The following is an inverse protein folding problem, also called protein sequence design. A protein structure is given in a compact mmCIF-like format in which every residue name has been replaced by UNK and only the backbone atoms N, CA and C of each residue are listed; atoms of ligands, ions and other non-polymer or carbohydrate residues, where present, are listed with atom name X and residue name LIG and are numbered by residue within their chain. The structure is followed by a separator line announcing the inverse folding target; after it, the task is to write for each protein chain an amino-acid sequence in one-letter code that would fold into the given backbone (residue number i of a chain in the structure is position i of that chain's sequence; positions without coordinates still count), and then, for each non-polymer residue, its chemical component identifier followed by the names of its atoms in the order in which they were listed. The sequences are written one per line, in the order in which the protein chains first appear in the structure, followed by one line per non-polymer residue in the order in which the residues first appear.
data_IF_741151434271
#
_entry.id   IF_741151434271
#
_cell.length_a   1.000
_cell.length_b   1.000
_cell.length_c   1.000
_cell.angle_alpha   90.00
_cell.angle_beta   90.00
_cell.angle_gamma   90.00
#
_symmetry.space_group_name_H-M   'P 1'
#
loop_
_entity.id
_entity.type
_entity.pdbx_description
1 polymer ?
#
# COMPACT_ATOMS: atom_id res chain seq x y z
N UNK A 1 -23.55 -14.49 0.10
CA UNK A 1 -22.54 -14.89 0.74
C UNK A 1 -22.19 -13.37 1.85
N UNK A 2 -21.85 -13.45 3.00
CA UNK A 2 -21.31 -12.82 4.03
C UNK A 2 -20.22 -13.02 4.26
N UNK A 3 -18.69 -11.71 4.18
CA UNK A 3 -17.61 -11.91 4.30
C UNK A 3 -17.59 -10.93 5.54
N UNK A 4 -16.60 -11.14 6.63
CA UNK A 4 -15.97 -10.47 7.76
C UNK A 4 -14.49 -10.50 6.99
N UNK A 5 -14.28 -8.97 6.93
CA UNK A 5 -12.32 -8.05 6.50
C UNK A 5 -11.83 -7.96 8.18
N UNK A 6 -11.07 -9.22 8.33
CA UNK A 6 -10.55 -8.51 9.49
C UNK A 6 -9.13 -8.05 9.38
N UNK A 7 -8.70 -6.88 9.14
CA UNK A 7 -7.45 -5.95 9.51
C UNK A 7 -6.50 -5.45 11.11
N UNK A 8 -6.11 -5.29 11.05
CA UNK A 8 -4.94 -4.61 11.61
C UNK A 8 -5.39 -3.18 11.30
N UNK A 9 -5.45 -2.38 13.16
CA UNK A 9 -5.54 -0.82 12.87
C UNK A 9 -6.45 -0.39 11.79
N UNK A 10 -7.41 -0.67 11.56
CA UNK A 10 -8.58 -0.48 10.52
C UNK A 10 -8.81 1.32 10.89
N UNK A 11 -8.55 1.77 12.27
CA UNK A 11 -9.26 3.13 12.32
C UNK A 11 -7.71 4.29 11.80
N UNK A 12 -6.86 3.61 11.56
CA UNK A 12 -6.08 4.40 11.17
C UNK A 12 -5.11 4.63 9.29
N UNK A 13 -5.17 5.53 8.80
CA UNK A 13 -4.90 5.49 7.33
C UNK A 13 -3.95 5.01 7.11
N UNK A 14 -4.01 3.73 7.07
CA UNK A 14 -2.57 2.79 6.65
C UNK A 14 -2.97 2.18 5.56
N UNK A 15 -1.42 1.32 4.55
CA UNK A 15 -1.76 1.00 3.37
C UNK A 15 -3.20 -0.20 3.27
N UNK A 16 -3.24 -1.11 4.58
CA UNK A 16 -3.74 -2.04 4.90
C UNK A 16 -5.25 -1.47 4.99
N UNK A 17 -5.74 -0.44 5.50
CA UNK A 17 -6.92 0.06 5.43
C UNK A 17 -7.27 0.36 4.33
N UNK A 18 -6.58 1.21 3.40
CA UNK A 18 -6.99 1.56 1.54
C UNK A 18 -7.02 0.04 0.55
N UNK A 19 -6.28 -1.14 1.30
CA UNK A 19 -6.09 -2.44 0.62
C UNK A 19 -7.50 -2.97 0.71
N UNK A 20 -8.34 -3.23 2.17
CA UNK A 20 -9.43 -3.95 2.50
C UNK A 20 -10.53 -2.87 2.06
N UNK A 21 -10.99 -1.46 2.49
CA UNK A 21 -11.74 -0.84 1.84
C UNK A 21 -12.14 -1.03 0.18
N UNK A 22 -10.66 -1.38 -0.84
CA UNK A 22 -10.76 -1.58 -1.94
C UNK A 22 -11.48 -2.58 -2.05
N UNK A 23 -10.92 -3.53 -2.05
CA UNK A 23 -11.68 -4.99 -1.63
C UNK A 23 -12.66 -5.11 -1.34
N UNK A 24 -13.22 -4.43 -0.24
CA UNK A 24 -14.42 -4.55 0.16
C UNK A 24 -15.63 -3.73 -0.76
N UNK A 25 -15.23 -2.57 -1.14
CA UNK A 25 -16.20 -1.88 -2.08
C UNK A 25 -15.81 -2.88 -3.38
N UNK A 26 -15.01 -3.36 -3.53
CA UNK A 26 -15.02 -4.57 -5.51
C UNK A 26 -16.24 -5.38 -4.78
N UNK A 27 -15.94 -6.53 -4.03
CA UNK A 27 -16.79 -7.43 -3.19
C UNK A 27 -18.80 -6.31 -3.33
N UNK A 28 -18.93 -5.59 -2.54
CA UNK A 28 -19.96 -5.48 -2.76
C UNK A 28 -20.54 -4.93 -4.06
N UNK A 29 -19.66 -4.81 -5.32
CA UNK A 29 -20.22 -4.17 -6.30
C UNK A 29 -20.41 -5.74 -6.94
N UNK A 30 -19.62 -6.84 -6.52
CA UNK A 30 -20.12 -8.51 -7.36
C UNK A 30 -21.25 -8.65 -6.18
N UNK A 31 -22.18 -8.06 -5.44
CA UNK A 31 -23.38 -8.57 -4.52
C UNK A 31 -22.89 -9.32 -3.41
N UNK A 32 -21.58 -9.35 -2.90
CA UNK A 32 -20.83 -10.08 -1.54
C UNK A 32 -21.40 -9.04 -0.25
N UNK A 33 -21.75 -9.20 0.40
CA UNK A 33 -21.82 -8.89 1.72
C UNK A 33 -21.18 -8.52 2.58
N UNK A 34 -20.26 -7.47 2.67
CA UNK A 34 -19.19 -7.83 3.59
C UNK A 34 -19.31 -6.58 4.75
N UNK A 35 -18.33 -6.80 5.73
CA UNK A 35 -18.16 -6.34 7.43
C UNK A 35 -16.90 -6.25 7.17
N UNK A 36 -16.23 -5.28 7.88
CA UNK A 36 -14.51 -4.73 8.15
C UNK A 36 -14.77 -4.79 9.53
N UNK A 37 -13.72 -5.21 10.09
CA UNK A 37 -13.27 -5.35 11.89
C UNK A 37 -12.20 -4.91 11.75
N UNK A 38 -11.69 -4.01 12.61
CA UNK A 38 -10.24 -4.55 13.48
C UNK A 38 -9.98 -4.87 14.73
N UNK A 39 -8.81 -5.84 13.82
CA UNK A 39 -8.54 -6.57 15.22
C UNK A 39 -7.70 -6.22 16.15
N UNK A 40 -7.45 -5.35 16.02
CA UNK A 40 -6.30 -4.90 17.13
C UNK A 40 -6.98 -4.14 18.51
N UNK A 41 -8.39 -3.85 17.67
CA UNK A 41 -9.04 -3.08 18.34
C UNK A 41 -10.87 -3.74 19.20
N UNK A 42 -10.81 -4.92 18.51
CA UNK A 42 -11.35 -5.64 18.98
C UNK A 42 -12.05 -6.27 20.42
N UNK A 43 -13.14 -5.94 21.06
CA UNK A 43 -13.49 -6.19 22.44
C UNK A 43 -14.92 -6.98 22.41
N UNK A 44 -14.98 -7.78 21.62
CA UNK A 44 -16.33 -8.65 21.78
C UNK A 44 -15.07 -9.87 21.91
N UNK A 45 -16.11 -11.24 22.35
CA UNK A 45 -15.83 -12.21 22.13
C UNK A 45 -16.03 -13.53 20.93
N UNK A 46 -17.08 -12.54 20.25
CA UNK A 46 -17.22 -13.45 19.12
C UNK A 46 -17.44 -12.37 17.98
N UNK A 47 -16.88 -12.83 16.29
CA UNK A 47 -16.74 -11.75 15.42
C UNK A 47 -18.62 -12.09 14.94
N UNK A 48 -19.15 -10.62 14.15
CA UNK A 48 -20.27 -11.23 13.59
C UNK A 48 -19.83 -12.36 12.75
N UNK A 49 -21.63 -13.08 12.12
CA UNK A 49 -22.14 -14.19 11.67
C UNK A 49 -21.68 -13.86 10.29
N UNK A 50 -20.32 -14.62 9.90
CA UNK A 50 -20.72 -14.87 8.58
C UNK A 50 -20.20 -16.09 7.65
N UNK A 51 -19.91 -16.24 6.22
CA UNK A 51 -19.59 -17.58 5.73
C UNK A 51 -17.80 -17.75 5.73
N UNK A 52 -17.41 -16.57 6.00
CA UNK A 52 -15.88 -16.16 5.33
C UNK A 52 -15.71 -15.60 6.24
N UNK A 53 -14.47 -15.51 6.75
CA UNK A 53 -13.25 -14.61 7.26
C UNK A 53 -12.43 -14.23 6.60
N UNK A 54 -12.17 -13.22 6.03
CA UNK A 54 -10.58 -12.66 5.70
C UNK A 54 -9.56 -12.09 6.47
N UNK A 55 -8.57 -12.93 6.97
CA UNK A 55 -7.71 -11.92 7.13
C UNK A 55 -6.76 -11.42 6.76
N UNK A 56 -6.53 -10.12 6.98
CA UNK A 56 -5.04 -9.28 6.15
C UNK A 56 -4.36 -9.31 7.45
N UNK A 57 -2.64 -9.41 6.99
CA UNK A 57 -1.57 -9.83 8.17
C UNK A 57 -1.55 -10.89 9.20
N UNK A 58 -0.99 -11.77 8.62
CA UNK A 58 -1.00 -13.61 9.19
C UNK A 58 -0.92 -13.70 10.49
N UNK A 59 0.17 -12.93 11.03
CA UNK A 59 0.58 -12.88 12.75
C UNK A 59 -0.72 -12.00 13.45
N UNK A 60 -1.38 -10.76 12.77
CA UNK A 60 -1.98 -10.42 13.80
C UNK A 60 -3.42 -10.64 13.75
N UNK A 61 -3.47 -11.36 12.58
CA UNK A 61 -5.12 -12.10 12.60
C UNK A 61 -5.15 -13.55 13.56
N UNK A 62 -3.61 -14.19 13.75
CA UNK A 62 -3.77 -15.54 14.47
C UNK A 62 -3.81 -14.67 16.04
N UNK A 63 -3.40 -13.96 16.40
CA UNK A 63 -3.19 -13.19 18.09
C UNK A 63 -4.37 -12.82 18.19
N UNK A 64 -5.43 -12.43 17.02
CA UNK A 64 -6.71 -12.02 17.16
C UNK A 64 -7.37 -13.49 17.70
N UNK A 65 -7.57 -14.75 16.69
CA UNK A 65 -8.65 -15.50 16.81
C UNK A 65 -8.02 -16.32 18.03
N UNK A 66 -7.11 -15.96 18.51
CA UNK A 66 -6.59 -16.78 20.01
C UNK A 66 -7.37 -15.67 21.48
N UNK A 67 -7.50 -14.85 21.16
CA UNK A 67 -8.72 -13.99 21.52
C UNK A 67 -9.95 -14.43 21.82
N UNK A 68 -11.00 -14.93 20.87
CA UNK A 68 -12.03 -15.29 20.66
C UNK A 68 -12.15 -16.54 21.61
N UNK A 69 -13.52 -16.60 21.77
CA UNK A 69 -14.39 -17.59 22.70
C UNK A 69 -14.53 -19.15 21.71
N UNK A 70 -14.90 -18.72 20.15
CA UNK A 70 -15.04 -19.67 19.49
C UNK A 70 -14.44 -19.87 18.08
N UNK A 71 -13.72 -20.89 17.53
CA UNK A 71 -12.48 -20.95 16.58
C UNK A 71 -13.55 -20.74 15.33
N UNK A 72 -12.97 -19.73 14.79
CA UNK A 72 -12.99 -19.33 13.05
C UNK A 72 -12.36 -20.82 12.04
N UNK A 73 -13.39 -21.64 11.78
CA UNK A 73 -13.41 -22.39 10.93
C UNK A 73 -12.88 -22.18 9.41
N UNK A 74 -13.74 -21.15 8.78
CA UNK A 74 -13.56 -20.79 7.77
C UNK A 74 -13.05 -19.51 7.19
N UNK A 75 -11.89 -19.59 6.94
CA UNK A 75 -10.88 -17.90 7.11
C UNK A 75 -9.86 -18.45 6.12
N UNK A 76 -9.39 -17.54 5.27
CA UNK A 76 -8.41 -17.45 4.40
C UNK A 76 -7.30 -16.34 4.61
N UNK A 77 -5.92 -15.94 4.03
CA UNK A 77 -5.39 -15.05 4.78
C UNK A 77 -4.82 -14.18 3.82
N UNK A 78 -4.51 -13.10 3.84
CA UNK A 78 -3.65 -11.91 3.01
C UNK A 78 -2.37 -11.79 3.59
N UNK A 79 -1.37 -11.75 3.13
CA UNK A 79 0.00 -11.52 3.58
C UNK A 79 0.20 -10.16 2.88
N UNK A 80 0.23 -8.94 3.73
CA UNK A 80 0.25 -7.52 3.69
C UNK A 80 1.84 -6.80 3.57
N UNK A 81 2.64 -7.27 3.58
CA UNK A 81 3.70 -6.79 3.58
C UNK A 81 4.95 -7.14 4.81
N UNK A 82 4.40 -6.48 5.79
CA UNK A 82 5.11 -6.43 7.21
C UNK A 82 5.15 -8.08 7.56
N UNK A 83 4.10 -8.93 7.49
CA UNK A 83 3.85 -10.41 8.17
C UNK A 83 5.03 -11.02 7.01
N UNK A 84 5.01 -10.74 5.47
CA UNK A 84 6.13 -11.60 4.29
C UNK A 84 7.53 -10.99 5.01
N UNK A 85 7.78 -9.64 4.97
CA UNK A 85 9.05 -9.36 5.16
C UNK A 85 9.65 -9.01 6.14
N UNK A 86 9.08 -9.36 7.55
CA UNK A 86 9.40 -8.73 8.99
C UNK A 86 8.93 -10.53 9.87
N UNK A 87 8.38 -10.40 9.76
CA UNK A 87 7.12 -11.43 11.23
C UNK A 87 7.52 -12.99 10.56
N UNK A 88 7.13 -13.52 9.36
CA UNK A 88 7.99 -14.65 9.06
C UNK A 88 9.26 -14.98 9.06
N UNK A 89 10.27 -13.94 9.29
CA UNK A 89 11.51 -14.19 9.43
C UNK A 89 11.91 -13.54 11.30
N UNK A 90 11.16 -13.63 12.12
CA UNK A 90 11.00 -12.99 13.52
C UNK A 90 10.84 -14.66 14.47
N UNK A 91 11.55 -14.72 14.93
CA UNK A 91 11.87 -15.87 15.85
C UNK A 91 10.76 -16.47 16.38
N UNK A 92 10.51 -15.06 16.98
CA UNK A 92 9.31 -15.00 18.17
C UNK A 92 7.94 -15.04 17.35
N UNK A 93 7.60 -14.52 16.22
CA UNK A 93 6.44 -14.31 14.97
C UNK A 93 6.07 -15.57 14.60
N UNK A 94 7.16 -16.31 13.85
CA UNK A 94 7.05 -16.86 12.67
C UNK A 94 6.58 -18.23 13.33
N UNK A 95 6.00 -18.96 14.12
CA UNK A 95 5.46 -19.86 14.54
C UNK A 95 3.79 -19.41 14.37
N UNK A 96 3.23 -17.86 15.07
CA UNK A 96 1.96 -17.89 15.10
C UNK A 96 1.87 -17.70 13.36
N UNK A 97 2.43 -16.81 12.48
CA UNK A 97 2.53 -16.84 11.29
C UNK A 97 2.25 -18.39 10.64
N UNK A 98 3.03 -19.28 10.61
CA UNK A 98 3.06 -20.46 9.98
C UNK A 98 1.75 -21.33 10.36
N UNK A 99 1.32 -21.33 12.00
CA UNK A 99 -0.30 -21.40 12.40
C UNK A 99 -1.38 -21.17 11.67
N UNK A 100 -1.17 -19.72 11.94
CA UNK A 100 -2.20 -18.72 10.49
C UNK A 100 -2.76 -19.69 9.31
N UNK A 101 -1.45 -19.64 8.84
CA UNK A 101 -1.41 -20.03 7.63
C UNK A 101 -1.92 -21.75 6.95
N UNK A 102 -1.43 -23.08 7.73
CA UNK A 102 -1.77 -23.95 8.23
C UNK A 102 -3.53 -24.36 8.45
N UNK A 103 -3.92 -23.40 9.10
CA UNK A 103 -5.52 -23.87 9.29
C UNK A 103 -5.95 -22.90 8.24
N UNK A 104 -5.46 -21.72 6.96
CA UNK A 104 -6.01 -21.26 6.22
C UNK A 104 -6.56 -22.33 4.93
N UNK A 105 -8.19 -21.85 4.66
CA UNK A 105 -8.54 -22.33 3.40
C UNK A 105 -7.81 -21.90 2.50
N UNK A 106 -7.69 -20.85 2.39
CA UNK A 106 -6.89 -20.03 1.47
C UNK A 106 -5.88 -19.45 1.67
N UNK A 107 -4.19 -19.13 0.91
CA UNK A 107 -3.51 -17.71 1.26
C UNK A 107 -3.96 -16.81 -0.23
N UNK A 108 -2.96 -15.59 -0.03
CA UNK A 108 -3.17 -14.60 -0.90
C UNK A 108 -2.03 -13.44 -0.64
N UNK A 109 -1.26 -13.94 -1.49
CA UNK A 109 0.04 -13.03 -2.07
C UNK A 109 -0.12 -12.31 -3.22
N UNK A 110 0.66 -10.86 -3.25
CA UNK A 110 0.06 -10.08 -4.42
C UNK A 110 1.35 -10.07 -5.60
N UNK A 111 2.44 -10.57 -5.32
CA UNK A 111 3.03 -11.29 -6.90
C UNK A 111 3.87 -12.65 -6.49
N UNK A 112 4.19 -13.21 -7.85
CA UNK A 112 4.80 -14.47 -7.77
C UNK A 112 6.43 -14.42 -6.79
N UNK A 113 6.85 -13.55 -6.54
CA UNK A 113 8.29 -13.27 -6.39
C UNK A 113 8.16 -13.17 -4.18
N UNK A 114 6.64 -12.82 -3.80
CA UNK A 114 6.11 -13.39 -2.40
C UNK A 114 5.28 -14.59 -2.27
N UNK A 115 4.58 -15.19 -3.35
CA UNK A 115 4.70 -16.56 -3.16
C UNK A 115 6.22 -17.42 -3.49
N UNK A 116 7.10 -17.66 -4.13
CA UNK A 116 8.43 -18.09 -4.23
C UNK A 116 8.76 -17.96 -2.57
N UNK A 117 9.00 -16.83 -2.32
CA UNK A 117 9.39 -16.41 -0.73
C UNK A 117 8.61 -17.26 0.28
N UNK A 118 7.31 -17.21 0.16
CA UNK A 118 6.49 -18.05 1.27
C UNK A 118 6.51 -19.63 1.24
N UNK A 119 6.42 -19.96 -0.22
CA UNK A 119 7.02 -21.33 -0.52
C UNK A 119 8.46 -21.91 -0.30
N UNK A 120 8.99 -21.54 -0.29
CA UNK A 120 10.61 -21.78 0.76
C UNK A 120 10.10 -21.92 1.75
N UNK A 121 9.82 -21.36 3.07
CA UNK A 121 9.77 -20.99 3.65
C UNK A 121 8.06 -21.96 4.30
N UNK A 122 7.53 -22.71 3.35
CA UNK A 122 6.57 -23.15 4.04
C UNK A 122 5.83 -23.55 2.65
N UNK A 123 6.08 -25.05 2.05
CA UNK A 123 5.89 -25.66 0.94
C UNK A 123 4.39 -25.98 0.77
N UNK A 124 4.16 -26.83 2.22
CA UNK A 124 2.71 -27.38 2.11
C UNK A 124 1.70 -26.38 2.09
N UNK A 125 1.67 -25.26 1.64
CA UNK A 125 0.27 -24.24 1.31
C UNK A 125 0.53 -24.20 -0.07
N UNK A 126 0.80 -24.92 -0.89
CA UNK A 126 0.99 -24.70 -2.76
C UNK A 126 -0.07 -24.94 -3.32
N UNK A 127 -0.93 -25.49 -3.11
CA UNK A 127 -1.88 -25.87 -3.37
C UNK A 127 -3.08 -25.04 -3.14
N UNK A 128 -2.87 -24.17 -1.83
CA UNK A 128 -3.77 -23.52 -1.22
C UNK A 128 -3.62 -21.82 -1.47
N UNK A 129 -2.46 -21.68 -2.33
CA UNK A 129 -1.51 -20.29 -2.60
C UNK A 129 -2.17 -19.57 -3.45
N UNK A 130 -2.93 -18.48 -3.37
CA UNK A 130 -3.30 -17.79 -4.61
C UNK A 130 -2.36 -16.34 -4.74
N UNK A 131 -2.08 -16.10 -6.28
CA UNK A 131 -1.44 -14.65 -6.54
C UNK A 131 -2.42 -13.96 -6.83
N UNK A 132 -2.54 -12.59 -6.29
CA UNK A 132 -3.91 -11.93 -6.81
C UNK A 132 -3.15 -10.50 -6.92
N UNK A 133 -3.06 -10.10 -8.21
CA UNK A 133 -2.45 -8.52 -7.93
C UNK A 133 -2.92 -7.70 -7.42
N UNK A 134 -2.58 -6.72 -6.29
CA UNK A 134 -3.20 -5.61 -5.99
C UNK A 134 -3.78 -4.58 -6.88
N UNK A 135 -4.96 -4.19 -6.91
CA UNK A 135 -5.93 -3.19 -7.59
C UNK A 135 -5.05 -2.04 -7.34
N UNK A 136 -5.43 -0.87 -8.18
CA UNK A 136 -5.39 0.16 -7.56
C UNK A 136 -6.61 1.14 -7.85
N UNK A 137 -6.88 2.23 -6.95
CA UNK A 137 -8.37 3.16 -6.53
C UNK A 137 -8.72 3.89 -8.18
N UNK A 138 -9.65 3.38 -8.40
CA UNK A 138 -9.32 5.08 -9.73
C UNK A 138 -10.27 6.06 -9.27
N UNK A 139 -9.20 7.34 -9.00
CA UNK A 139 -10.26 8.44 -8.40
C UNK A 139 -10.63 9.53 -9.77
N UNK A 140 -12.38 9.59 -9.10
CA UNK A 140 -13.07 10.29 -10.05
C UNK A 140 -12.75 11.62 -10.24
N UNK A 141 -12.70 12.06 -11.15
CA UNK A 141 -12.14 13.14 -11.20
C UNK A 141 -12.56 14.65 -10.31
N UNK A 142 -11.69 14.55 -8.88
CA UNK A 142 -12.32 15.64 -8.14
C UNK A 142 -11.68 17.00 -8.20
N UNK A 143 -11.96 18.05 -7.99
CA UNK A 143 -11.47 19.67 -8.09
C UNK A 143 -10.38 19.62 -6.93
N UNK A 144 -9.50 20.40 -7.99
CA UNK A 144 -8.01 20.15 -8.07
C UNK A 144 -7.67 21.05 -6.64
N UNK A 145 -6.68 20.63 -5.72
CA UNK A 145 -6.21 20.42 -4.76
C UNK A 145 -5.75 22.08 -4.99
N UNK A 146 -5.47 22.89 -3.60
CA UNK A 146 -5.18 24.42 -4.34
C UNK A 146 -3.51 24.66 -4.49
N UNK A 147 -2.78 24.36 -5.58
CA UNK A 147 -1.83 24.73 -5.73
C UNK A 147 -1.38 26.36 -6.31
N UNK A 148 0.10 26.53 -5.58
CA UNK A 148 1.08 28.15 -6.15
C UNK A 148 0.85 27.64 -7.28
N UNK A 149 0.93 29.11 -8.01
CA UNK A 149 1.08 29.76 -9.16
C UNK A 149 2.62 29.17 -9.74
N UNK A 150 2.84 28.86 -10.51
CA UNK A 150 4.16 28.33 -11.03
C UNK A 150 5.10 27.89 -10.35
N UNK A 151 4.53 26.43 -9.65
CA UNK A 151 5.48 25.40 -9.02
C UNK A 151 5.18 24.74 -9.62
N UNK A 152 6.25 23.57 -8.94
CA UNK A 152 6.61 21.95 -9.26
C UNK A 152 6.42 21.38 -8.09
N UNK A 153 5.27 20.09 -7.75
CA UNK A 153 4.88 19.53 -6.51
C UNK A 153 5.64 18.81 -6.40
N UNK A 154 6.02 17.91 -5.98
CA UNK A 154 6.52 16.60 -5.44
C UNK A 154 6.35 16.19 -4.16
N UNK A 155 4.87 14.91 -4.23
CA UNK A 155 4.00 14.74 -3.67
C UNK A 155 4.84 13.53 -2.67
N UNK A 156 4.60 13.42 -1.33
CA UNK A 156 5.59 11.88 -0.77
C UNK A 156 3.80 11.08 0.04
N UNK A 157 2.95 10.58 -0.22
CA UNK A 157 1.90 10.15 0.28
C UNK A 157 2.73 9.19 1.12
N UNK A 158 2.60 9.02 2.32
CA UNK A 158 3.10 7.87 3.23
C UNK A 158 2.95 8.42 5.02
N UNK A 159 2.35 7.33 5.60
CA UNK A 159 2.25 7.55 7.06
C UNK A 159 3.38 7.97 7.70
N UNK A 160 3.92 8.53 8.46
CA UNK A 160 4.91 8.82 8.96
C UNK A 160 5.65 7.85 9.87
N UNK A 161 6.78 6.93 9.66
CA UNK A 161 7.41 5.90 10.94
C UNK A 161 8.61 5.77 9.60
N UNK A 162 9.57 5.55 10.64
CA UNK A 162 10.95 4.85 9.95
C UNK A 162 10.93 4.24 8.69
N UNK A 163 10.58 3.29 8.56
CA UNK A 163 10.24 2.55 7.30
C UNK A 163 9.91 2.89 5.87
N UNK A 164 9.03 4.34 5.87
CA UNK A 164 8.94 5.39 5.06
C UNK A 164 9.94 6.52 4.65
N UNK A 165 10.79 6.67 5.86
CA UNK A 165 11.79 7.07 5.51
C UNK A 165 11.86 9.05 4.85
N UNK A 166 10.88 9.33 5.18
CA UNK A 166 10.41 10.75 4.94
C UNK A 166 11.55 11.68 5.05
N UNK A 167 12.18 11.69 6.11
CA UNK A 167 13.34 12.59 6.39
C UNK A 167 14.32 12.59 5.03
N UNK A 168 14.45 11.84 4.09
CA UNK A 168 15.55 11.77 3.37
C UNK A 168 14.55 12.66 2.54
N UNK A 169 13.88 12.44 1.51
CA UNK A 169 12.85 13.16 0.75
C UNK A 169 13.42 14.65 1.03
N UNK A 170 12.99 14.98 1.88
CA UNK A 170 13.32 16.20 2.30
C UNK A 170 14.79 17.04 2.45
N UNK A 171 16.12 15.93 2.51
CA UNK A 171 17.19 15.93 2.50
C UNK A 171 18.28 16.09 1.27
N UNK A 172 17.31 15.19 0.05
CA UNK A 172 17.66 15.07 -1.49
C UNK A 172 16.73 16.37 -1.96
N UNK A 173 16.05 15.89 -1.70
CA UNK A 173 15.53 17.72 -1.91
C UNK A 173 15.52 18.89 -2.19
N UNK A 174 16.29 19.10 -1.11
CA UNK A 174 16.76 20.73 -0.43
C UNK A 174 17.80 21.50 -1.05
N UNK A 175 19.09 20.53 -1.88
CA UNK A 175 19.85 21.05 -2.75
C UNK A 175 19.39 21.25 -4.35
N UNK A 176 18.29 20.25 -4.12
CA UNK A 176 17.55 20.94 -6.03
C UNK A 176 16.47 21.90 -5.83
N UNK A 177 15.56 22.12 -4.77
CA UNK A 177 15.32 23.40 -4.17
C UNK A 177 15.91 24.63 -4.34
N UNK A 178 16.87 24.45 -3.61
CA UNK A 178 17.91 25.83 -3.54
C UNK A 178 18.47 26.10 -5.59
N UNK A 179 18.99 25.40 -6.11
CA UNK A 179 18.54 25.72 -7.55
C UNK A 179 17.35 25.73 -8.28
N UNK A 180 16.30 25.71 -7.56
CA UNK A 180 15.02 25.34 -8.39
C UNK A 180 14.05 26.04 -7.56
N UNK A 181 13.85 27.67 -7.26
CA UNK A 181 12.87 27.74 -6.31
C UNK A 181 11.41 27.49 -6.28
N UNK A 182 11.03 27.27 -7.64
CA UNK A 182 9.70 26.85 -7.72
C UNK A 182 9.07 25.29 -7.25
N UNK A 183 10.41 24.93 -6.09
CA UNK A 183 9.95 23.11 -6.06
C UNK A 183 9.34 23.60 -5.03
N UNK A 184 7.81 22.77 -4.56
CA UNK A 184 7.18 22.16 -3.15
C UNK A 184 7.27 20.77 -3.24
N UNK A 185 7.54 20.96 -1.71
CA UNK A 185 7.41 19.13 -1.02
C UNK A 185 6.28 18.79 -0.33
N UNK A 186 4.87 18.76 -0.98
CA UNK A 186 3.70 18.15 -0.10
C UNK A 186 4.09 16.74 0.36
N UNK A 187 3.78 16.93 1.85
CA UNK A 187 3.60 15.36 2.92
C UNK A 187 2.34 15.45 3.46
N UNK A 188 1.89 14.16 3.05
CA UNK A 188 0.78 13.77 3.35
C UNK A 188 0.73 12.04 4.00
N UNK A 189 0.29 11.85 5.09
CA UNK A 189 -0.39 10.80 5.91
C UNK A 189 -0.50 11.18 7.77
N UNK A 190 -0.89 10.26 8.10
CA UNK A 190 -0.45 10.44 9.72
C UNK A 190 0.77 10.15 11.03
N UNK A 191 1.36 11.01 11.22
CA UNK A 191 2.20 10.25 12.05
C UNK A 191 1.82 9.03 12.91
N UNK A 192 2.98 8.03 12.34
CA UNK A 192 2.18 6.68 13.27
C UNK A 192 3.18 5.80 14.22
N UNK A 193 4.71 7.18 14.13
CA UNK A 193 5.66 7.13 14.90
C UNK A 193 5.74 7.68 15.51
N UNK A 194 5.70 8.18 16.83
CA UNK A 194 6.08 9.61 17.31
C UNK A 194 7.43 10.37 17.19
N UNK A 195 8.41 9.58 17.11
CA UNK A 195 9.70 10.06 17.79
C UNK A 195 9.63 10.39 15.87
N UNK A 196 9.56 9.69 14.70
CA UNK A 196 9.90 9.95 13.10
C UNK A 196 9.08 10.96 13.19
N UNK A 197 7.64 11.53 13.65
CA UNK A 197 6.66 12.47 13.47
C UNK A 197 7.51 13.88 13.78
N UNK A 198 8.33 14.07 14.98
CA UNK A 198 8.90 15.08 15.70
C UNK A 198 10.31 15.00 14.94
N UNK A 199 10.75 14.62 14.21
CA UNK A 199 11.66 14.60 13.44
C UNK A 199 11.04 15.44 12.10
N UNK A 200 10.54 14.82 11.50
CA UNK A 200 9.73 15.46 10.22
C UNK A 200 8.88 17.01 10.30
N UNK A 201 8.39 16.98 11.54
CA UNK A 201 7.70 17.58 12.14
C UNK A 201 8.91 19.45 12.30
N UNK A 202 10.25 19.15 12.79
CA UNK A 202 10.85 20.24 12.92
C UNK A 202 11.63 20.02 11.76
N UNK A 203 11.78 19.25 10.51
CA UNK A 203 12.35 19.74 9.17
C UNK A 203 11.51 20.53 8.06
N UNK A 204 10.20 20.41 8.55
CA UNK A 204 9.16 20.93 8.11
C UNK A 204 9.12 22.97 8.79
N UNK A 205 9.30 22.80 9.73
CA UNK A 205 9.43 24.19 10.44
C UNK A 205 10.33 24.54 9.61
N UNK A 206 11.34 24.15 9.87
CA UNK A 206 12.88 24.56 8.88
C UNK A 206 12.81 25.05 7.60
N UNK A 207 11.99 24.40 7.01
CA UNK A 207 11.67 24.63 5.08
C UNK A 207 10.49 24.88 4.75
N UNK A 208 9.81 25.58 5.80
CA UNK A 208 8.51 26.14 5.86
C UNK A 208 7.37 26.99 4.17
N UNK A 209 9.26 27.32 4.08
CA UNK A 209 8.93 28.07 2.54
C UNK A 209 8.61 27.13 1.10
N UNK A 210 8.90 25.94 1.57
CA UNK A 210 8.80 24.98 0.48
C UNK A 210 8.18 23.93 0.70
N UNK A 211 7.84 23.39 1.80
CA UNK A 211 7.48 22.30 2.05
C UNK A 211 6.09 22.35 2.72
N UNK A 212 5.50 21.66 2.90
CA UNK A 212 3.90 21.57 3.57
C UNK A 212 3.44 20.46 3.88
N UNK A 213 3.35 19.85 4.90
CA UNK A 213 2.59 18.53 5.69
C UNK A 213 1.08 19.22 6.14
N UNK A 214 0.75 18.10 5.21
CA UNK A 214 -0.93 18.32 5.18
C UNK A 214 -1.64 17.25 6.52
N UNK A 215 -0.65 16.48 7.02
CA UNK A 215 -1.25 15.61 8.22
C UNK A 215 -1.89 14.52 7.22
N UNK A 216 -3.15 13.76 7.99
CA UNK A 216 -3.80 12.90 7.04
C UNK A 216 -4.70 13.72 7.02
N UNK A 217 -5.47 12.70 5.81
CA UNK A 217 -6.41 12.92 4.72
C UNK A 217 -7.32 12.03 4.00
N UNK A 218 -8.30 12.29 3.73
CA UNK A 218 -9.49 10.82 3.71
C UNK A 218 -9.03 10.51 2.33
N UNK A 219 -8.60 9.15 1.83
CA UNK A 219 -8.01 8.52 1.13
C UNK A 219 -9.30 8.59 -0.16
N UNK A 220 -10.39 9.19 -0.03
CA UNK A 220 -11.25 9.80 -1.23
C UNK A 220 -10.69 11.00 -1.63
N UNK A 221 -9.74 12.21 -1.02
CA UNK A 221 -9.59 12.98 -1.25
C UNK A 221 -7.95 13.11 -1.96
N UNK A 222 -7.77 12.47 -1.89
CA UNK A 222 -5.95 11.94 -2.64
C UNK A 222 -6.32 11.83 -3.82
N UNK A 223 -7.37 11.84 -4.90
CA UNK A 223 -7.35 11.97 -5.51
C UNK A 223 -7.19 13.56 -6.50
N UNK A 224 -7.95 15.01 -5.54
CA UNK A 224 -6.92 16.14 -5.57
C UNK A 224 -6.38 16.47 -5.70
N UNK A 225 -5.52 15.64 -4.37
CA UNK A 225 -3.91 15.62 -4.44
C UNK A 225 -3.14 15.66 -5.38
N UNK A 226 -3.79 14.10 -5.63
CA UNK A 226 -2.45 13.58 -6.96
C UNK A 226 -2.34 14.95 -8.40
N UNK A 227 -4.19 15.08 -8.68
CA UNK A 227 -4.49 16.37 -9.43
C UNK A 227 -3.71 17.61 -9.97
N UNK A 228 -3.29 17.87 -8.35
CA UNK A 228 -2.35 19.10 -8.32
C UNK A 228 -0.79 18.68 -8.00
N UNK A 229 -0.31 17.50 -7.94
CA UNK A 229 1.04 17.35 -8.16
C UNK A 229 1.57 16.74 -9.77
N UNK A 230 2.91 17.18 -9.54
CA UNK A 230 3.85 17.08 -10.50
C UNK A 230 4.63 15.44 -10.28
N UNK A 231 5.35 14.88 -9.46
CA UNK A 231 5.91 13.48 -9.54
C UNK A 231 5.71 13.10 -8.09
N UNK A 232 5.27 11.86 -7.92
CA UNK A 232 4.98 11.22 -6.74
C UNK A 232 6.76 10.14 -6.32
N UNK A 233 7.02 10.55 -4.81
CA UNK A 233 8.22 10.31 -4.22
C UNK A 233 7.83 9.25 -3.74
N UNK A 234 8.39 8.12 -3.59
CA UNK A 234 8.26 7.20 -2.13
C UNK A 234 10.17 6.49 -2.12
N UNK A 235 10.59 6.75 -0.64
CA UNK A 235 11.26 6.73 0.02
C UNK A 235 11.59 5.92 0.96
N UNK A 236 10.91 4.70 1.01
CA UNK A 236 10.81 3.29 1.93
C UNK A 236 11.90 2.55 1.97
N UNK A 237 12.63 2.40 3.44
CA UNK A 237 13.38 1.52 2.90
C UNK A 237 12.79 -0.31 2.42
N UNK A 238 11.75 -0.35 2.63
CA UNK A 238 10.72 -1.80 2.60
C UNK A 238 9.66 -1.69 1.88
N UNK A 239 8.78 -2.24 0.96
CA UNK A 239 7.52 -2.31 0.89
C UNK A 239 6.99 -3.61 0.30
N UNK A 240 5.74 -3.99 0.82
CA UNK A 240 4.75 -5.02 -0.10
C UNK A 240 4.76 -4.68 -1.49
N UNK A 241 3.18 -4.08 -1.76
CA UNK A 241 3.19 -3.28 -2.48
C UNK A 241 2.55 -2.12 -2.35
N UNK A 242 3.39 -0.83 -2.97
CA UNK A 242 3.00 0.43 -2.40
C UNK A 242 1.27 0.64 -2.92
N UNK A 243 0.15 1.14 -2.45
CA UNK A 243 -0.98 1.14 -2.95
C UNK A 243 -0.79 2.74 -3.85
N UNK A 244 -0.55 4.00 -2.45
CA UNK A 244 0.43 4.95 -3.45
C UNK A 244 0.74 5.34 -4.32
N UNK A 245 1.57 4.16 -4.89
CA UNK A 245 2.71 4.51 -6.11
C UNK A 245 1.73 4.00 -7.54
N UNK A 246 0.47 2.51 -7.55
CA UNK A 246 -0.56 2.29 -8.31
C UNK A 246 -1.20 3.04 -8.16
N UNK A 247 -1.88 4.26 -7.70
CA UNK A 247 -2.50 4.91 -7.40
C UNK A 247 -2.39 6.49 -8.20
N UNK A 248 -1.08 6.94 -7.74
CA UNK A 248 0.05 7.41 -9.01
C UNK A 248 -0.01 7.30 -10.06
N UNK A 249 0.13 6.11 -10.57
CA UNK A 249 0.63 5.77 -11.47
C UNK A 249 -0.51 5.46 -12.45
N UNK A 250 -1.49 5.29 -12.12
CA UNK A 250 -2.81 4.97 -12.42
C UNK A 250 -3.39 6.22 -12.65
N UNK A 251 -3.22 7.30 -12.14
CA UNK A 251 -3.36 9.12 -11.53
C UNK A 251 -2.32 9.70 -13.27
N UNK A 252 -1.39 8.75 -14.10
CA UNK A 252 -0.72 9.59 -15.21
C UNK A 252 0.50 10.32 -14.30
N UNK A 253 0.71 10.44 -13.13
CA UNK A 253 1.66 10.83 -12.17
C UNK A 253 2.80 10.02 -12.44
N UNK A 254 4.32 10.80 -13.11
CA UNK A 254 5.79 10.18 -12.94
C UNK A 254 5.85 9.66 -11.39
N UNK A 255 7.00 8.68 -10.99
CA UNK A 255 7.23 8.29 -9.70
C UNK A 255 8.78 8.12 -9.65
N UNK A 256 9.21 8.43 -8.13
CA UNK A 256 10.47 8.49 -8.25
C UNK A 256 10.80 7.30 -7.01
N UNK A 257 11.15 6.48 -7.04
CA UNK A 257 11.13 5.57 -6.04
C UNK A 257 12.24 5.01 -5.70
N UNK A 258 12.60 4.65 -4.16
CA UNK A 258 13.69 3.71 -3.52
C UNK A 258 13.52 2.11 -4.03
N UNK A 259 15.11 1.85 -4.32
CA UNK A 259 15.10 0.22 -5.59
C UNK A 259 14.52 -0.66 -4.23
N UNK A 260 14.17 -0.86 -3.23
CA UNK A 260 13.40 -1.88 -2.46
C UNK A 260 12.42 -2.50 -3.68
N UNK A 261 12.54 -3.96 -2.71
CA UNK A 261 12.01 -5.05 -3.66
C UNK A 261 10.10 -4.72 -3.91
N UNK A 262 9.54 -4.25 -3.26
CA UNK A 262 8.31 -3.68 -3.32
C UNK A 262 7.71 -2.97 -4.62
N UNK A 263 8.60 -1.85 -4.81
CA UNK A 263 8.89 -1.20 -5.85
C UNK A 263 9.26 -1.17 -7.23
N UNK A 264 10.49 -2.37 -6.99
CA UNK A 264 11.00 -3.39 -8.21
C UNK A 264 9.81 -3.74 -9.12
N UNK A 265 8.98 -4.02 -7.99
CA UNK A 265 7.43 -5.11 -8.62
C UNK A 265 6.49 -4.18 -9.35
N UNK A 266 6.55 -2.81 -9.55
CA UNK A 266 5.48 -2.39 -10.04
C UNK A 266 5.92 -1.43 -10.93
N UNK A 267 7.32 -0.42 -10.29
CA UNK A 267 7.83 0.34 -11.49
C UNK A 267 8.71 -0.52 -12.11
N UNK A 268 8.90 -0.27 -13.45
CA UNK A 268 10.19 -0.52 -14.56
C UNK A 268 10.72 0.65 -14.53
N UNK A 269 12.37 0.80 -14.13
CA UNK A 269 13.27 2.46 -14.29
C UNK A 269 13.13 2.68 -15.61
N UNK A 270 13.11 3.95 -16.09
CA UNK A 270 12.94 4.45 -17.53
C UNK A 270 11.80 4.59 -18.29
N UNK A 271 10.90 3.20 -17.91
CA UNK A 271 9.63 2.57 -18.57
C UNK A 271 8.39 3.65 -17.86
N UNK A 272 8.08 3.08 -16.47
CA UNK A 272 6.78 3.49 -16.09
C UNK A 272 7.56 4.50 -14.73
N UNK A 273 8.74 4.58 -14.43
CA UNK A 273 8.99 5.76 -13.09
C UNK A 273 10.51 5.32 -13.07
N UNK A 274 10.89 6.15 -11.94
CA UNK A 274 12.33 5.99 -11.79
C UNK A 274 12.50 5.42 -10.45
N UNK A 275 13.63 4.42 -10.37
CA UNK A 275 14.20 3.45 -9.20
C UNK A 275 15.01 3.84 -8.91
N UNK A 276 15.67 4.73 -8.15
CA UNK A 276 16.84 4.95 -7.55
C UNK A 276 17.62 4.15 -6.25
N UNK A 277 19.06 4.13 -6.32
CA UNK A 277 19.72 3.75 -5.32
C UNK A 277 20.18 4.61 -4.37
N UNK A 278 20.97 5.74 -4.84
CA UNK A 278 21.32 6.64 -3.85
C UNK A 278 20.84 8.07 -3.92
N UNK A 279 21.46 8.95 -3.32
CA UNK A 279 21.08 10.35 -3.66
C UNK A 279 21.48 11.04 -5.21
N UNK A 280 22.50 10.77 -5.55
CA UNK A 280 22.94 11.29 -6.76
C UNK A 280 21.81 10.85 -7.75
N UNK A 281 21.13 9.40 -8.12
CA UNK A 281 20.23 9.58 -9.11
C UNK A 281 19.17 10.28 -8.51
N UNK A 282 18.67 9.92 -7.31
CA UNK A 282 17.51 10.66 -6.88
C UNK A 282 17.35 12.07 -7.74
N UNK A 283 18.46 13.03 -6.99
CA UNK A 283 18.84 14.15 -7.50
C UNK A 283 18.68 14.71 -9.02
N UNK A 284 19.33 13.63 -9.51
CA UNK A 284 19.12 13.31 -11.33
C UNK A 284 17.66 13.11 -11.83
N UNK A 285 16.77 12.51 -11.29
CA UNK A 285 15.71 11.51 -11.60
C UNK A 285 14.86 13.29 -10.94
N UNK A 286 14.72 13.39 -10.43
CA UNK A 286 13.82 14.65 -10.01
C UNK A 286 14.53 16.23 -10.91
N UNK A 287 15.58 16.36 -10.97
CA UNK A 287 15.33 17.30 -11.87
C UNK A 287 15.32 16.92 -13.33
N UNK A 288 15.63 16.00 -13.77
CA UNK A 288 14.67 15.44 -15.16
C UNK A 288 13.82 15.42 -15.34
N UNK A 289 12.76 15.11 -14.33
CA UNK A 289 11.21 15.53 -14.25
C UNK A 289 10.73 17.31 -14.50
N UNK A 290 11.39 17.63 -13.40
CA UNK A 290 11.44 18.82 -13.10
C UNK A 290 11.56 19.89 -14.70
N UNK A 291 12.48 19.17 -15.34
CA UNK A 291 12.87 20.22 -16.43
C UNK A 291 12.57 19.91 -18.25
N UNK A 292 12.32 17.95 -17.77
CA UNK A 292 11.27 17.98 -19.15
C UNK A 292 9.79 17.35 -19.13
N UNK A 293 8.87 18.30 -19.28
CA UNK A 293 7.61 17.78 -19.79
C UNK A 293 7.24 16.77 -20.41
N UNK A 294 7.73 16.31 -21.87
CA UNK A 294 7.54 15.62 -22.35
C UNK A 294 7.88 13.94 -21.67
N UNK A 295 9.21 14.28 -21.34
CA UNK A 295 9.50 12.86 -20.38
C UNK A 295 8.36 12.51 -19.35
N UNK A 296 8.20 13.77 -18.86
CA UNK A 296 7.00 13.67 -17.62
C UNK A 296 5.99 13.16 -18.04
N UNK A 297 5.32 13.72 -18.96
CA UNK A 297 3.86 12.99 -19.64
C UNK A 297 4.33 11.05 -20.40
N UNK A 298 5.00 11.40 -20.83
CA UNK A 298 5.64 9.82 -21.26
C UNK A 298 5.39 8.70 -20.47
N UNK A 299 6.22 9.26 -19.24
CA UNK A 299 6.35 7.47 -18.10
C UNK A 299 5.21 7.76 -17.27
N UNK A 300 4.25 9.19 -17.18
CA UNK A 300 2.96 9.11 -16.14
C UNK A 300 2.09 8.09 -17.18
N UNK A 301 1.73 8.44 -19.02
CA UNK A 301 0.81 7.67 -19.15
C UNK A 301 1.34 6.25 -19.82
N UNK A 302 2.46 6.05 -19.37
CA UNK A 302 3.19 4.37 -19.36
C UNK A 302 2.66 3.79 -18.44
N UNK A 303 2.97 4.71 -17.01
CA UNK A 303 2.25 4.08 -15.97
C UNK A 303 1.14 3.66 -15.39
N UNK A 304 -0.01 4.70 -16.23
CA UNK A 304 -1.17 4.31 -16.21
C UNK A 304 -1.77 2.98 -17.14
N UNK A 305 -1.20 3.16 -18.44
CA UNK A 305 -1.43 1.88 -19.12
C UNK A 305 -1.34 0.89 -18.57
N UNK A 306 -0.03 0.90 -17.63
CA UNK A 306 0.70 -0.40 -17.13
C UNK A 306 -0.29 -0.69 -15.55
N UNK A 307 -0.61 -0.11 -15.27
CA UNK A 307 -1.52 0.02 -13.64
C UNK A 307 -2.88 -0.83 -14.38
N UNK A 308 -3.57 0.03 -14.98
CA UNK A 308 -5.01 -0.32 -16.35
C UNK A 308 -4.72 -1.71 -16.46
N UNK A 309 -4.08 -2.41 -17.05
CA UNK A 309 -4.23 -3.85 -17.46
C UNK A 309 -3.85 -4.50 -16.54
N UNK A 310 -2.89 -4.34 -15.36
CA UNK A 310 -2.65 -5.57 -14.38
C UNK A 310 -2.65 -5.16 -13.35
N UNK A 311 -3.09 -4.37 -13.09
CA UNK A 311 -3.57 -3.57 -11.18
C UNK A 311 -5.40 -3.37 -11.04
N UNK A 312 -6.17 -3.94 -12.20
CA UNK A 312 -7.30 -2.94 -11.88
C UNK A 312 -7.87 -3.93 -10.79
N UNK A 313 -8.55 -2.78 -9.88
CA UNK A 313 -9.75 -3.21 -8.65
C UNK A 313 -10.77 -3.75 -8.73
N UNK A 314 -11.96 -4.40 -10.16
CA UNK A 314 -12.68 -5.01 -10.94
C UNK A 314 -12.09 -6.24 -10.53
N UNK A 315 -11.12 -6.69 -11.06
CA UNK A 315 -10.13 -7.79 -11.86
C UNK A 315 -9.94 -8.65 -10.42
N UNK A 316 -9.05 -7.25 -9.12
CA UNK A 316 -8.43 -8.37 -7.92
C UNK A 316 -10.17 -8.65 -7.30
N UNK A 317 -11.35 -7.77 -7.01
CA UNK A 317 -12.43 -8.60 -6.21
C UNK A 317 -12.80 -9.28 -7.06
N UNK A 318 -13.02 -9.44 -8.65
CA UNK A 318 -13.76 -10.88 -8.78
C UNK A 318 -12.73 -12.35 -8.89
N UNK A 319 -11.06 -11.98 -8.71
CA UNK A 319 -10.22 -12.95 -8.06
C UNK A 319 -10.43 -13.48 -7.11
N UNK A 320 -10.59 -12.45 -5.89
CA UNK A 320 -10.56 -12.40 -4.29
C UNK A 320 -12.07 -13.82 -4.41
N UNK A 321 -13.10 -13.15 -4.78
CA UNK A 321 -14.24 -13.72 -5.04
C UNK A 321 -14.33 -15.06 -5.42
N UNK A 322 -13.66 -15.42 -6.73
CA UNK A 322 -13.05 -17.02 -7.50
C UNK A 322 -12.52 -17.54 -6.14
N UNK A 323 -11.58 -17.49 -5.46
CA UNK A 323 -10.23 -17.69 -4.48
C UNK A 323 -11.41 -17.82 -3.22
N UNK A 324 -12.91 -17.45 -2.63
CA UNK A 324 -13.50 -17.35 -1.73
C UNK A 324 -14.63 -18.62 -1.54
N UNK A 325 -14.83 -18.60 -3.11
CA UNK A 325 -15.68 -19.52 -3.69
C UNK A 325 -14.93 -21.22 -3.76
N UNK A 326 -13.61 -21.11 -4.15
CA UNK A 326 -12.39 -22.15 -4.02
C UNK A 326 -12.22 -22.99 -2.41
N UNK A 327 -12.00 -21.97 -1.45
CA UNK A 327 -12.16 -21.98 0.14
C UNK A 327 -13.27 -22.80 0.79
N UNK A 328 -14.56 -22.48 0.14
CA UNK A 328 -15.51 -22.67 0.65
C UNK A 328 -15.72 -24.10 0.25
N UNK A 329 -15.68 -24.38 -1.42
CA UNK A 329 -15.77 -25.93 -1.47
C UNK A 329 -15.19 -26.77 -1.43
N UNK A 330 -13.46 -26.63 -1.33
CA UNK A 330 -13.04 -27.45 -0.26
C UNK A 330 -13.14 -28.15 1.09
N UNK A 331 -14.13 -27.28 1.28
CA UNK A 331 -14.61 -27.62 3.39
C UNK A 331 -15.84 -28.73 3.14
N UNK A 332 -16.10 -29.15 1.49
CA UNK A 332 -17.38 -30.07 1.56
C UNK A 332 -16.83 -31.21 1.36
N UNK A 333 -15.50 -32.18 1.96
CA UNK A 333 -14.71 -33.00 1.66
C UNK A 333 -13.89 -33.50 3.04
#
# INVERSE_FOLDING_TARGET
MKVVLATPYYHQARGNTVTVQRISEGLNHLGIDTEVISVTDYHKAAIPQADLVHGFNAYHFYKFMETLESEIKNYVITFTGTDLNHDLDNSERRNDVIASLLGAKAVHVFDGKAKQKLLSALPQIEEKLFVISQGASDFQTAHPFPKEKDTFVFLLPAGIRKVKNVTSAIKMLKPLHKKHPEIRLWLVGPVIEEEEGIKVNNLVKQNEDWIKYFGEVSHRSMGAIYQSSDTILNTSHSEGQSSAILEAMGSSLPVIVSGNQGNRNIVFHEKTGFIYENEIEFTRYAELLLTDPSLREKIGLAGKRYVASHHSDTKEAEAVLAMYEHALNTSSH
#
